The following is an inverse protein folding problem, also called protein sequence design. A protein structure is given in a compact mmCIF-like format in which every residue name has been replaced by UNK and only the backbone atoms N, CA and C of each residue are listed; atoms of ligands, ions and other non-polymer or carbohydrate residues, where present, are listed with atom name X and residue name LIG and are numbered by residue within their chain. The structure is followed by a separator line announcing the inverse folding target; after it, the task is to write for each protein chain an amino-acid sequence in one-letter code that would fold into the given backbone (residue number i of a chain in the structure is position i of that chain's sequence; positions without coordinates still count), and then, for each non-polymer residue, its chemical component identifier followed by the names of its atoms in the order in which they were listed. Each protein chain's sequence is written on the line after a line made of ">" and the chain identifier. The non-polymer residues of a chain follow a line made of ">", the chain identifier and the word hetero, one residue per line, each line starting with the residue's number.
data_IF_180397369938
#
_entry.id   IF_180397369938
#
_cell.length_a   1.000
_cell.length_b   1.000
_cell.length_c   1.000
_cell.angle_alpha   90.00
_cell.angle_beta   90.00
_cell.angle_gamma   90.00
#
_symmetry.space_group_name_H-M   'P 1'
#
loop_
_entity.id
_entity.type
_entity.pdbx_description
1 polymer ?
#
# COMPACT_ATOMS: atom_id res chain seq x y z
N UNK A 1 -2.80 -0.53 6.15
CA UNK A 1 -1.82 -1.04 5.68
C UNK A 1 -2.42 -1.49 4.35
N UNK A 2 -2.36 -1.81 3.10
CA UNK A 2 -2.04 -2.41 1.75
C UNK A 2 -1.11 -2.68 1.15
N UNK A 3 -0.72 -4.13 0.57
CA UNK A 3 -0.02 -4.58 0.20
C UNK A 3 -0.80 -5.84 -1.06
N UNK A 4 -0.27 -5.80 -2.17
CA UNK A 4 -0.41 -6.33 -3.73
C UNK A 4 0.79 -7.00 -3.78
N UNK A 5 0.34 -8.23 -4.57
CA UNK A 5 2.06 -9.07 -5.66
C UNK A 5 1.15 -9.66 -6.28
N UNK A 6 1.44 -9.54 -7.58
CA UNK A 6 0.70 -10.50 -9.01
C UNK A 6 1.88 -10.62 -10.22
N UNK A 7 1.77 -11.36 -10.84
CA UNK A 7 2.24 -11.93 -11.81
C UNK A 7 1.24 -11.88 -13.39
N UNK A 8 1.91 -11.09 -13.90
CA UNK A 8 0.98 -11.25 -15.41
C UNK A 8 2.02 -12.04 -16.21
N UNK A 9 1.31 -13.12 -17.31
CA UNK A 9 2.06 -13.40 -18.33
C UNK A 9 0.80 -13.07 -19.69
N UNK A 10 0.87 -12.61 -21.13
CA UNK A 10 0.61 -13.03 -21.91
C UNK A 10 1.58 -12.67 -23.14
N UNK A 11 1.75 -11.98 -24.02
CA UNK A 11 2.51 -11.71 -24.68
C UNK A 11 3.89 -11.31 -24.29
N UNK A 12 4.02 -10.89 -23.20
CA UNK A 12 5.12 -10.44 -22.04
C UNK A 12 4.52 -10.78 -20.61
N UNK A 13 5.97 -11.07 -19.86
CA UNK A 13 5.83 -11.07 -18.28
C UNK A 13 6.61 -10.68 -17.34
N UNK A 14 5.61 -9.88 -16.81
CA UNK A 14 6.27 -9.08 -15.88
C UNK A 14 5.40 -9.23 -14.38
N UNK A 15 6.25 -8.71 -13.14
CA UNK A 15 5.69 -8.62 -11.82
C UNK A 15 5.08 -7.32 -11.08
N UNK A 16 3.89 -7.29 -10.26
CA UNK A 16 3.39 -5.77 -9.83
C UNK A 16 3.38 -5.93 -8.71
N UNK A 17 2.74 -4.85 -7.98
CA UNK A 17 3.15 -5.16 -6.63
C UNK A 17 3.52 -3.84 -5.58
N UNK A 18 3.15 -3.73 -4.16
CA UNK A 18 3.34 -3.13 -3.37
C UNK A 18 3.14 -3.29 -2.07
N UNK A 19 3.45 -2.15 -0.93
CA UNK A 19 3.14 -2.46 -0.18
C UNK A 19 3.05 -0.94 0.22
N UNK A 20 1.96 -0.49 1.08
CA UNK A 20 1.96 0.70 1.77
C UNK A 20 1.24 1.16 3.34
N UNK A 21 1.55 1.94 4.18
CA UNK A 21 1.00 2.19 5.31
C UNK A 21 0.15 3.39 5.54
N UNK A 22 -0.73 3.39 5.83
CA UNK A 22 -2.17 4.17 5.88
C UNK A 22 -2.41 4.28 7.62
N UNK A 23 -1.49 4.95 8.36
CA UNK A 23 -1.97 5.47 9.50
C UNK A 23 -3.25 6.41 9.44
N UNK A 24 -4.02 6.37 10.80
CA UNK A 24 -5.14 7.48 11.09
C UNK A 24 -4.28 8.66 11.36
N UNK A 25 -3.12 8.74 12.18
CA UNK A 25 -3.04 9.83 12.66
C UNK A 25 -1.12 9.63 12.21
N UNK A 26 -1.14 10.30 11.24
CA UNK A 26 0.21 10.36 10.73
C UNK A 26 1.39 10.86 11.15
N UNK A 27 0.52 12.23 11.71
CA UNK A 27 1.59 12.74 12.90
C UNK A 27 2.47 12.20 14.63
N UNK A 28 1.35 10.91 14.71
CA UNK A 28 1.91 10.45 15.93
C UNK A 28 2.91 8.63 15.11
N UNK A 29 2.73 8.85 14.02
CA UNK A 29 3.13 7.26 13.59
C UNK A 29 4.73 7.50 12.48
N UNK A 30 5.28 8.27 13.63
CA UNK A 30 6.79 8.16 12.63
C UNK A 30 7.83 7.13 13.02
N UNK A 31 7.51 6.53 14.11
CA UNK A 31 8.24 4.97 14.66
C UNK A 31 7.83 3.85 13.58
N UNK A 32 6.77 3.99 13.35
CA UNK A 32 6.25 2.90 12.91
C UNK A 32 6.17 3.54 11.31
N UNK A 33 6.47 4.01 10.62
CA UNK A 33 6.99 4.74 9.56
C UNK A 33 8.44 4.22 9.28
N UNK A 34 8.88 4.75 9.88
CA UNK A 34 10.67 4.39 10.07
C UNK A 34 10.49 2.86 9.94
N UNK A 35 10.18 1.86 10.89
CA UNK A 35 10.18 0.08 10.73
C UNK A 35 9.48 -0.44 9.50
N UNK A 36 8.64 0.26 8.82
CA UNK A 36 8.01 -0.34 7.62
C UNK A 36 8.82 0.41 6.66
N UNK A 37 9.33 1.52 6.47
CA UNK A 37 10.27 1.80 5.68
C UNK A 37 11.70 1.03 5.49
N UNK A 38 12.16 0.69 6.56
CA UNK A 38 13.55 0.25 6.92
C UNK A 38 13.16 -1.47 6.02
N UNK A 39 12.45 -1.91 6.80
CA UNK A 39 12.02 -3.55 6.47
C UNK A 39 11.45 -3.10 4.50
N UNK A 40 11.02 -2.45 4.29
CA UNK A 40 11.00 -2.50 2.48
C UNK A 40 12.52 -2.31 2.33
N UNK A 41 12.82 -1.21 2.65
CA UNK A 41 14.29 -0.45 2.17
C UNK A 41 15.28 -2.24 2.17
N UNK A 42 15.40 -2.83 3.12
CA UNK A 42 16.25 -3.85 3.24
C UNK A 42 15.73 -4.78 2.46
N UNK A 43 14.60 -5.28 2.19
CA UNK A 43 13.81 -5.76 1.53
C UNK A 43 14.10 -5.53 -0.44
N UNK A 44 14.40 -4.21 -1.01
CA UNK A 44 14.69 -4.27 -2.05
C UNK A 44 16.12 -3.89 -2.20
N UNK A 45 16.70 -3.71 -0.90
CA UNK A 45 18.52 -3.56 -1.22
C UNK A 45 19.42 -5.11 -1.84
N UNK A 46 18.73 -6.18 -1.00
CA UNK A 46 19.02 -7.16 -1.17
C UNK A 46 19.52 -7.77 -2.30
N UNK A 47 18.20 -7.28 -3.25
CA UNK A 47 18.21 -7.46 -5.63
C UNK A 47 18.79 -6.36 -6.06
N UNK A 48 18.25 -5.06 -5.67
CA UNK A 48 18.93 -4.29 -6.37
C UNK A 48 18.68 -2.85 -5.75
N UNK A 49 19.98 -2.34 -5.43
CA UNK A 49 20.15 -0.84 -4.63
C UNK A 49 19.40 0.30 -4.68
N UNK A 50 19.39 0.57 -6.48
CA UNK A 50 18.11 1.35 -7.10
C UNK A 50 16.91 1.14 -6.77
N UNK A 51 16.25 -0.08 -6.28
CA UNK A 51 15.22 -0.47 -5.79
C UNK A 51 14.18 0.35 -5.08
N UNK A 52 14.86 0.75 -4.18
CA UNK A 52 13.74 1.34 -2.75
C UNK A 52 13.93 2.71 -3.07
N UNK A 53 14.88 3.62 -3.73
CA UNK A 53 14.47 4.76 -4.03
C UNK A 53 13.37 5.20 -5.34
N UNK A 54 13.73 4.35 -6.42
CA UNK A 54 12.59 3.96 -7.63
C UNK A 54 11.08 3.81 -7.14
N UNK A 55 10.68 2.65 -6.68
CA UNK A 55 9.86 1.98 -5.80
C UNK A 55 9.14 3.01 -5.04
N UNK A 56 9.35 3.46 -4.27
CA UNK A 56 9.01 4.61 -3.25
C UNK A 56 8.68 5.69 -3.91
N UNK A 57 9.45 5.99 -4.55
CA UNK A 57 9.07 7.63 -5.63
C UNK A 57 7.93 7.15 -6.15
N UNK A 58 7.61 5.93 -7.02
CA UNK A 58 6.55 5.48 -7.42
C UNK A 58 5.31 5.36 -6.10
N UNK A 59 5.72 4.88 -5.25
CA UNK A 59 4.15 4.88 -4.29
C UNK A 59 4.06 5.93 -3.76
N UNK A 60 4.55 7.00 -3.74
CA UNK A 60 4.46 8.58 -3.56
C UNK A 60 3.34 9.05 -4.47
N UNK A 61 3.82 9.06 -5.61
CA UNK A 61 3.17 9.19 -7.08
C UNK A 61 1.78 8.69 -7.23
N UNK A 62 1.59 7.32 -7.15
CA UNK A 62 0.65 6.46 -7.25
C UNK A 62 -0.26 7.06 -6.34
N UNK A 63 0.05 6.56 -4.78
CA UNK A 63 -0.91 6.72 -3.91
C UNK A 63 -1.49 8.23 -3.17
N UNK A 64 -1.09 9.34 -4.09
CA UNK A 64 -1.64 10.78 -3.79
C UNK A 64 -3.14 11.14 -4.26
N UNK A 65 -3.83 11.59 -4.00
CA UNK A 65 -5.36 12.31 -3.52
C UNK A 65 -5.30 13.81 -4.55
N UNK A 66 -5.21 13.62 -5.75
CA UNK A 66 -4.89 15.31 -6.33
C UNK A 66 -5.84 16.35 -6.34
N UNK A 67 -7.32 15.56 -5.76
CA UNK A 67 -7.92 16.54 -5.53
C UNK A 67 -8.29 17.16 -4.18
N UNK A 68 -7.23 17.02 -2.95
CA UNK A 68 -7.03 16.53 -1.65
C UNK A 68 -5.90 17.76 -1.50
N UNK A 69 -4.92 17.45 -2.59
CA UNK A 69 -3.16 17.36 -2.32
C UNK A 69 -2.60 17.00 -1.00
N UNK A 70 -3.29 15.80 -1.27
CA UNK A 70 -2.95 14.81 0.10
C UNK A 70 -2.07 13.28 -0.29
N UNK A 71 -1.43 13.00 0.54
CA UNK A 71 -0.87 11.55 0.19
C UNK A 71 -1.99 10.42 0.89
N UNK A 72 -2.18 9.37 0.24
CA UNK A 72 -2.99 8.61 0.87
C UNK A 72 -2.77 8.05 2.33
N UNK A 73 -1.54 7.77 2.58
CA UNK A 73 -0.90 7.79 3.53
C UNK A 73 1.06 7.98 4.02
N UNK A 74 1.87 7.17 4.79
CA UNK A 74 3.07 7.34 4.97
C UNK A 74 4.00 7.22 3.52
N UNK A 75 3.20 6.63 2.85
CA UNK A 75 3.97 5.93 1.71
C UNK A 75 4.76 4.23 1.78
N UNK A 76 5.55 3.77 0.85
CA UNK A 76 6.00 2.43 1.16
C UNK A 76 6.73 1.96 -0.02
N UNK A 77 6.52 0.75 -0.85
CA UNK A 77 6.64 0.64 -2.51
C UNK A 77 5.84 0.51 -3.37
N UNK A 78 6.03 0.90 -4.37
CA UNK A 78 5.03 0.28 -5.78
C UNK A 78 5.86 -0.35 -6.74
N UNK A 79 5.49 -0.96 -7.35
CA UNK A 79 5.96 -1.71 -8.83
C UNK A 79 5.02 -2.20 -9.77
N UNK A 80 5.25 -1.65 -10.85
CA UNK A 80 4.18 -2.52 -11.97
C UNK A 80 5.67 -2.74 -13.34
N UNK A 81 5.05 -3.29 -13.87
CA UNK A 81 6.30 -3.94 -14.99
C UNK A 81 7.30 -4.30 -15.01
N UNK A 82 7.51 -4.77 -13.40
CA UNK A 82 9.23 -5.50 -13.01
C UNK A 82 8.97 -6.47 -14.06
N UNK A 83 10.35 -6.42 -15.12
CA UNK A 83 10.36 -7.80 -15.68
C UNK A 83 12.46 -7.20 -16.33
N UNK A 84 12.98 -7.80 -15.08
CA UNK A 84 14.47 -7.29 -15.05
C UNK A 84 15.42 -8.46 -16.35
N UNK A 85 14.54 -9.54 -17.13
CA UNK A 85 14.94 -10.07 -17.68
C UNK A 85 15.18 -11.99 -16.79
N UNK A 86 15.16 -12.00 -15.96
CA UNK A 86 15.78 -13.13 -14.53
C UNK A 86 14.33 -13.58 -14.09
N UNK A 87 13.58 -14.26 -14.38
CA UNK A 87 11.89 -14.36 -14.04
C UNK A 87 12.46 -14.69 -12.26
N UNK A 88 13.34 -15.68 -12.09
CA UNK A 88 13.49 -16.30 -10.51
C UNK A 88 14.02 -15.11 -10.03
N UNK A 89 14.68 -14.32 -10.17
CA UNK A 89 15.20 -12.94 -9.45
C UNK A 89 14.25 -12.38 -9.31
N UNK A 90 13.30 -11.64 -10.29
CA UNK A 90 12.04 -10.97 -9.90
C UNK A 90 11.19 -11.77 -9.20
N UNK A 91 10.94 -12.97 -9.20
CA UNK A 91 9.88 -13.46 -8.22
C UNK A 91 10.48 -14.17 -6.89
N UNK A 92 11.79 -13.83 -6.87
CA UNK A 92 12.55 -13.69 -5.37
C UNK A 92 12.33 -12.01 -4.89
N UNK A 93 12.69 -10.95 -5.20
CA UNK A 93 12.29 -9.87 -5.03
C UNK A 93 10.76 -10.06 -4.56
N UNK A 94 10.24 -10.20 -5.42
CA UNK A 94 8.51 -10.17 -4.78
C UNK A 94 8.13 -11.06 -3.28
N UNK A 95 8.52 -12.48 -3.67
CA UNK A 95 8.72 -12.93 -2.30
C UNK A 95 9.32 -12.37 -0.88
N UNK A 96 10.34 -11.82 -1.15
CA UNK A 96 11.06 -10.96 -0.23
C UNK A 96 10.15 -9.38 0.37
N UNK A 97 9.79 -9.13 -0.68
CA UNK A 97 8.42 -7.68 -0.21
C UNK A 97 8.04 -8.56 1.01
N UNK A 98 7.19 -9.48 0.46
CA UNK A 98 5.90 -10.19 1.23
C UNK A 98 6.66 -11.02 2.74
N UNK A 99 7.83 -11.20 2.79
CA UNK A 99 7.96 -11.75 3.63
C UNK A 99 8.47 -10.16 4.72
N UNK A 100 8.55 -9.52 4.18
CA UNK A 100 9.33 -8.35 4.82
C UNK A 100 8.18 -7.35 5.49
N UNK A 101 6.86 -7.26 4.68
CA UNK A 101 5.71 -6.91 5.27
C UNK A 101 4.76 -7.98 6.21
N UNK A 102 5.52 -9.26 6.48
CA UNK A 102 4.70 -10.53 7.18
C UNK A 102 5.91 -9.93 8.43
N UNK A 103 6.76 -9.94 8.51
CA UNK A 103 7.40 -9.60 9.75
C UNK A 103 7.22 -8.15 10.63
N UNK A 104 7.65 -7.01 9.68
CA UNK A 104 7.28 -5.87 10.87
C UNK A 104 5.90 -5.25 10.72
N UNK A 105 5.16 -6.05 9.67
CA UNK A 105 3.66 -5.04 10.53
C UNK A 105 2.92 -5.53 11.61
N UNK A 106 3.10 -6.88 12.13
CA UNK A 106 2.50 -6.78 13.49
C UNK A 106 3.13 -6.93 14.60
N UNK A 107 4.73 -6.68 14.37
CA UNK A 107 4.90 -5.37 15.42
C UNK A 107 4.90 -3.88 15.48
N UNK A 108 4.04 -3.48 13.78
CA UNK A 108 3.69 -1.87 13.84
C UNK A 108 2.55 -2.11 14.76
N UNK A 109 1.54 -3.45 14.33
CA UNK A 109 -0.01 -3.43 14.95
C UNK A 109 0.35 -3.13 16.07
N UNK A 110 1.21 -4.07 17.03
CA UNK A 110 1.81 -4.55 18.51
C UNK A 110 2.24 -2.84 19.48
N UNK A 111 2.62 -2.12 18.76
CA UNK A 111 2.98 -1.06 19.08
C UNK A 111 1.71 0.01 19.74
N UNK A 112 0.33 0.10 19.10
CA UNK A 112 -0.47 0.63 18.97
C UNK A 112 -1.79 0.07 19.77
N UNK A 113 -1.92 -1.28 19.59
CA UNK A 113 -3.44 -2.11 19.57
C UNK A 113 -3.77 -1.51 21.33
N UNK A 114 -2.93 -1.85 22.17
CA UNK A 114 -3.74 -1.26 23.25
C UNK A 114 -3.94 0.10 23.45
N UNK A 115 -3.60 0.94 22.76
CA UNK A 115 -3.29 2.51 22.96
C UNK A 115 -5.54 3.00 23.20
N UNK A 116 -5.27 3.55 24.16
CA UNK A 116 -7.28 4.31 24.49
C UNK A 116 -7.56 5.32 23.17
N UNK A 117 -8.49 4.91 23.14
CA UNK A 117 -8.78 5.76 21.89
C UNK A 117 -10.25 6.67 22.69
N UNK A 118 -10.20 8.34 21.91
CA UNK A 118 -11.58 8.50 22.18
C UNK A 118 -12.68 8.30 21.53
N UNK A 119 -14.03 9.01 21.46
CA UNK A 119 -14.97 9.29 20.55
C UNK A 119 -14.44 10.47 19.24
N UNK A 120 -13.57 11.12 19.71
CA UNK A 120 -13.36 12.38 18.68
C UNK A 120 -12.04 11.24 17.75
N UNK A 121 -11.67 10.78 18.59
CA UNK A 121 -10.32 9.77 17.47
C UNK A 121 -10.89 8.68 16.70
N UNK A 122 -12.01 8.07 17.33
CA UNK A 122 -12.88 7.57 16.24
C UNK A 122 -13.31 7.90 15.30
N UNK A 123 -14.10 9.76 14.97
CA UNK A 123 -14.51 10.26 14.02
C UNK A 123 -13.53 10.77 13.32
N UNK A 124 -12.28 10.93 13.68
CA UNK A 124 -11.13 11.31 13.06
C UNK A 124 -10.94 10.05 12.09
N UNK A 125 -10.83 8.97 12.42
CA UNK A 125 -10.48 7.51 12.15
C UNK A 125 -12.10 7.64 10.61
N UNK A 126 -13.07 7.56 11.18
CA UNK A 126 -13.67 7.56 10.04
C UNK A 126 -14.03 8.53 8.82
N UNK A 127 -13.32 9.68 9.44
CA UNK A 127 -13.11 10.88 8.09
C UNK A 127 -11.74 10.52 7.56
N UNK A 128 -10.74 9.88 8.09
CA UNK A 128 -9.79 9.40 7.05
C UNK A 128 -9.98 8.24 6.45
N UNK A 129 -10.69 7.31 6.85
CA UNK A 129 -11.76 6.52 6.01
C UNK A 129 -12.33 7.08 4.72
N UNK A 130 -12.69 8.13 4.94
CA UNK A 130 -13.58 8.62 3.79
C UNK A 130 -12.33 9.02 2.54
N UNK A 131 -11.52 9.01 3.26
CA UNK A 131 -10.00 9.99 2.03
C UNK A 131 -9.84 8.23 1.38
N UNK A 132 -10.08 7.35 2.30
CA UNK A 132 -9.68 6.15 1.64
C UNK A 132 -10.41 5.52 0.39
N UNK A 133 -11.59 6.02 0.64
CA UNK A 133 -12.86 5.42 -0.16
C UNK A 133 -12.95 6.46 -1.72
N UNK A 134 -12.59 7.73 -1.44
CA UNK A 134 -11.97 8.49 -2.22
C UNK A 134 -11.23 8.23 -3.22
N UNK A 135 -9.75 7.61 -2.69
CA UNK A 135 -8.58 7.15 -3.73
C UNK A 135 -9.52 6.39 -4.23
N UNK A 136 -9.73 4.89 -3.61
CA UNK A 136 -9.99 3.82 -3.97
C UNK A 136 -10.70 3.37 -5.27
N UNK A 137 -11.86 4.92 -5.32
CA UNK A 137 -13.25 4.39 -6.22
C UNK A 137 -12.87 5.78 -7.16
N UNK A 138 -11.57 6.60 -7.11
CA UNK A 138 -11.65 7.59 -8.15
C UNK A 138 -10.48 7.24 -8.96
N UNK A 139 -9.48 6.59 -8.03
CA UNK A 139 -7.81 7.14 -8.80
C UNK A 139 -7.04 5.53 -8.96
N UNK A 140 -7.43 4.91 -8.28
CA UNK A 140 -7.34 3.22 -8.02
C UNK A 140 -6.87 2.52 -9.49
N UNK A 141 -6.41 2.27 -10.07
CA UNK A 141 -6.60 1.23 -11.41
C UNK A 141 -6.93 0.64 -11.44
N UNK A 142 -6.81 -0.19 -10.49
CA UNK A 142 -7.11 -1.78 -9.84
C UNK A 142 -8.87 -1.54 -10.48
N UNK A 143 -8.72 -0.96 -9.06
CA UNK A 143 -10.62 -0.95 -8.80
C UNK A 143 -11.39 -0.19 -10.36
N UNK A 144 -10.86 0.79 -10.33
CA UNK A 144 -11.67 1.40 -11.69
C UNK A 144 -11.78 -0.03 -12.66
N UNK A 145 -10.72 -0.56 -13.35
CA UNK A 145 -10.85 -1.57 -14.18
C UNK A 145 -11.93 -2.58 -14.12
N UNK A 146 -11.55 -3.29 -12.42
CA UNK A 146 -11.88 -4.50 -12.21
C UNK A 146 -13.60 -4.10 -12.32
N UNK A 147 -14.51 -2.92 -11.65
CA UNK A 147 -15.80 -2.09 -12.04
C UNK A 147 -16.35 -2.14 -13.04
N UNK A 148 -15.33 -1.35 -14.41
CA UNK A 148 -15.77 -1.27 -15.56
C UNK A 148 -15.83 -2.71 -16.29
N UNK A 149 -15.11 -3.54 -16.27
CA UNK A 149 -15.10 -4.86 -17.28
C UNK A 149 -15.59 -6.08 -16.70
N UNK A 150 -16.29 -5.93 -15.65
CA UNK A 150 -17.70 -6.66 -14.64
C UNK A 150 -16.76 -8.19 -13.45
N UNK A 151 -15.69 -7.58 -13.08
CA UNK A 151 -14.86 -8.14 -12.31
C UNK A 151 -15.83 -9.09 -11.04
N UNK A 152 -15.25 -9.56 -10.09
CA UNK A 152 -16.35 -9.74 -8.73
C UNK A 152 -16.08 -8.50 -8.41
N UNK A 153 -17.23 -7.93 -7.90
CA UNK A 153 -17.81 -7.28 -7.06
C UNK A 153 -17.60 -6.87 -5.40
N UNK A 154 -17.88 -7.94 -5.17
CA UNK A 154 -16.93 -7.64 -3.61
C UNK A 154 -16.19 -8.30 -3.22
N UNK A 155 -15.16 -9.45 -4.18
CA UNK A 155 -13.63 -8.97 -4.47
C UNK A 155 -12.82 -7.67 -4.22
N UNK A 156 -13.49 -6.60 -5.65
CA UNK A 156 -12.90 -5.48 -5.79
C UNK A 156 -12.99 -4.65 -4.65
N UNK A 157 -14.58 -4.39 -3.81
CA UNK A 157 -14.96 -3.47 -3.07
C UNK A 157 -14.36 -4.39 -1.28
N UNK A 158 -13.79 -4.96 -1.38
CA UNK A 158 -13.10 -5.92 0.04
C UNK A 158 -12.08 -4.98 0.51
N UNK A 159 -11.54 -3.67 -0.11
CA UNK A 159 -10.95 -2.89 0.10
C UNK A 159 -11.60 -1.29 0.56
N UNK A 160 -12.65 -1.51 1.12
CA UNK A 160 -13.76 -0.14 1.44
C UNK A 160 -13.67 -0.26 3.22
N UNK A 161 -13.40 0.43 4.24
CA UNK A 161 -13.62 0.25 5.45
C UNK A 161 -14.79 0.06 5.54
N UNK A 162 -14.98 -0.31 6.25
CA UNK A 162 -16.62 -0.74 6.90
C UNK A 162 -17.51 0.46 7.41
N UNK A 163 -16.96 0.93 7.53
CA UNK A 163 -17.51 2.63 8.29
C UNK A 163 -16.69 3.52 7.33
N UNK A 164 -16.87 4.63 7.28
CA UNK A 164 -16.34 5.90 6.77
C UNK A 164 -17.74 7.36 6.88
N UNK A 165 -17.06 8.34 6.83
CA UNK A 165 -17.86 9.15 7.43
C UNK A 165 -17.00 10.22 6.54
N UNK A 166 -18.60 12.19 5.66
CA UNK A 166 -17.92 12.72 4.89
C UNK A 166 -18.90 13.84 6.09
N UNK A 167 -18.00 15.40 6.17
CA UNK A 167 -18.82 16.26 6.66
C UNK A 167 -18.26 17.82 5.55
#
# INVERSE_FOLDING_TARGET
>A
MHMNTRHIETTKAWFGGGADLTPMFPERAAEEGRAFHAALEDACNRHDAGYYPRFKAGCDEYFHLPHRDEPRGLGGIFFDNLASGDWEADFAFVQDVGRAVLEVYPGIVGMRVDEPWTEADRMHQLRRRGRYVEFNLLHDRGTRFGLMTGGNIDAILMSLPPLAAWD
#
